data_IF_974220084578
#
_entry.id   IF_974220084578
#
_cell.length_a   1.000
_cell.length_b   1.000
_cell.length_c   1.000
_cell.angle_alpha   90.00
_cell.angle_beta   90.00
_cell.angle_gamma   90.00
#
_symmetry.space_group_name_H-M   'P 1'
#
loop_
_entity.id
_entity.type
_entity.pdbx_description
1 polymer ?
#
# COMPACT_ATOMS: atom_id res chain seq x y z
N UNK A 1 4.02 -11.16 17.23
CA UNK A 1 3.90 -10.31 17.68
C UNK A 1 2.67 -9.01 17.54
N UNK A 2 1.35 -9.19 17.99
CA UNK A 2 0.83 -8.20 17.15
C UNK A 2 0.42 -7.10 18.03
N UNK A 3 0.65 -5.50 16.77
CA UNK A 3 0.38 -4.62 17.18
C UNK A 3 -0.83 -4.65 17.54
N UNK A 4 -1.40 -3.76 18.40
CA UNK A 4 -2.38 -3.37 19.23
C UNK A 4 -3.03 -1.96 18.35
N UNK A 5 -4.79 -2.45 18.16
CA UNK A 5 -5.31 -1.59 17.34
C UNK A 5 -5.12 0.05 17.38
N UNK A 6 -5.15 0.45 15.73
CA UNK A 6 -4.94 2.18 15.72
C UNK A 6 -6.37 2.66 16.43
N UNK A 7 -5.84 3.00 17.40
CA UNK A 7 -7.37 4.20 18.26
C UNK A 7 -7.89 3.30 19.60
N UNK A 8 -7.46 3.58 20.76
CA UNK A 8 -7.89 3.86 21.92
C UNK A 8 -6.86 3.77 22.92
N UNK A 9 -5.73 4.11 22.74
CA UNK A 9 -4.72 4.23 23.79
C UNK A 9 -3.77 5.55 23.56
N UNK A 10 -3.66 6.96 24.38
CA UNK A 10 -2.79 7.56 23.30
C UNK A 10 -1.25 7.22 24.21
N UNK A 11 -0.73 5.91 23.07
CA UNK A 11 0.79 5.37 23.14
C UNK A 11 1.55 6.50 22.64
N UNK A 12 2.46 7.33 23.08
CA UNK A 12 3.28 8.34 22.96
C UNK A 12 4.56 7.37 21.97
N UNK A 13 4.54 7.79 20.82
CA UNK A 13 5.37 7.16 19.44
C UNK A 13 6.47 7.39 20.22
N UNK A 14 7.03 5.97 19.48
CA UNK A 14 8.03 5.56 19.95
C UNK A 14 9.25 5.93 19.22
N UNK A 15 10.98 6.06 19.75
CA UNK A 15 12.05 6.75 19.12
C UNK A 15 11.85 6.01 17.44
N UNK A 16 11.44 5.26 17.17
CA UNK A 16 11.79 4.81 15.64
C UNK A 16 10.58 5.74 14.96
N UNK A 17 9.23 5.74 15.37
CA UNK A 17 8.66 6.40 14.86
C UNK A 17 8.93 7.83 14.65
N UNK A 18 9.34 8.72 15.72
CA UNK A 18 9.52 9.71 15.77
C UNK A 18 10.87 9.90 15.17
N UNK A 19 11.88 9.11 14.59
CA UNK A 19 12.67 9.43 13.93
C UNK A 19 12.66 9.35 12.48
N UNK A 20 11.73 8.39 11.81
CA UNK A 20 10.96 8.48 10.61
C UNK A 20 9.92 9.15 10.61
N UNK A 21 9.40 10.40 11.27
CA UNK A 21 8.24 11.20 10.80
C UNK A 21 9.43 12.70 11.04
N UNK A 22 10.74 12.13 11.82
CA UNK A 22 11.63 13.60 11.90
C UNK A 22 12.70 13.68 9.93
N UNK A 23 12.45 12.46 9.68
CA UNK A 23 13.57 12.18 8.41
C UNK A 23 12.49 12.48 6.98
N UNK A 24 11.44 12.54 7.04
CA UNK A 24 10.05 12.49 6.50
C UNK A 24 9.54 13.89 6.10
N UNK A 25 9.96 15.01 7.22
CA UNK A 25 10.14 16.25 7.54
C UNK A 25 11.31 16.83 6.98
N UNK A 26 11.95 16.33 7.82
CA UNK A 26 13.85 16.97 6.79
C UNK A 26 14.02 17.01 5.38
N UNK A 27 13.10 15.87 4.89
CA UNK A 27 13.16 15.47 3.17
C UNK A 27 12.03 16.82 2.69
N UNK A 28 11.57 17.24 3.44
CA UNK A 28 9.75 18.40 2.91
C UNK A 28 8.71 17.42 3.02
N UNK A 29 8.57 15.97 3.37
CA UNK A 29 7.11 15.64 3.04
C UNK A 29 6.24 15.47 4.26
N UNK A 30 5.42 15.89 3.76
CA UNK A 30 4.31 15.79 4.89
C UNK A 30 3.44 14.27 4.85
N UNK A 31 2.98 13.54 6.03
CA UNK A 31 2.26 12.52 6.32
C UNK A 31 0.73 12.64 6.70
N UNK A 32 -0.20 12.24 6.02
CA UNK A 32 -1.46 12.46 6.30
C UNK A 32 -1.74 10.76 6.45
N UNK A 33 -2.41 10.31 7.59
CA UNK A 33 -3.40 9.71 7.75
C UNK A 33 -4.97 9.99 8.63
N UNK A 34 -5.75 9.05 7.90
CA UNK A 34 -7.12 9.06 8.41
C UNK A 34 -6.65 7.63 8.86
N UNK A 35 -7.65 7.33 10.41
CA UNK A 35 -7.57 6.01 10.72
C UNK A 35 -8.00 4.99 9.79
N UNK A 36 -7.23 3.86 10.00
CA UNK A 36 -8.32 2.49 8.99
C UNK A 36 -9.63 2.55 9.93
N UNK A 37 -10.49 1.82 8.46
CA UNK A 37 -12.66 1.68 9.30
C UNK A 37 -12.48 0.21 9.73
N UNK A 38 -11.11 -0.56 9.55
CA UNK A 38 -11.41 -1.89 10.22
C UNK A 38 -9.91 -2.46 10.21
N UNK A 39 -10.12 -3.54 11.29
CA UNK A 39 -8.36 -4.27 11.50
C UNK A 39 -7.42 -4.80 10.37
N UNK A 40 -8.37 -5.30 9.13
CA UNK A 40 -7.71 -5.48 8.07
C UNK A 40 -8.26 -5.23 6.76
N UNK A 41 -7.33 -5.19 5.28
CA UNK A 41 -7.84 -4.00 4.51
C UNK A 41 -6.82 -4.26 3.43
N UNK A 42 -6.98 -3.47 2.08
CA UNK A 42 -5.79 -3.35 1.22
C UNK A 42 -5.36 -1.93 1.11
N UNK A 43 -4.06 -1.37 1.00
CA UNK A 43 -4.31 -0.24 0.57
C UNK A 43 -2.99 -0.19 -0.53
N UNK A 44 -3.91 0.13 -1.88
CA UNK A 44 -3.53 0.76 -3.42
C UNK A 44 -2.98 1.68 -2.94
N UNK A 45 -1.73 1.63 -3.67
CA UNK A 45 -0.69 2.88 -3.76
C UNK A 45 0.16 3.38 -4.96
N UNK A 46 -0.70 4.11 -5.52
CA UNK A 46 -0.37 4.90 -6.81
C UNK A 46 -0.34 6.71 -6.43
N UNK A 47 0.24 7.36 -7.56
CA UNK A 47 1.54 6.61 -8.62
C UNK A 47 2.57 5.81 -7.59
N UNK A 48 2.98 4.74 -8.58
CA UNK A 48 4.30 4.23 -8.15
C UNK A 48 5.36 4.34 -9.58
N UNK A 49 6.11 5.64 -9.77
CA UNK A 49 6.99 5.46 -10.80
C UNK A 49 8.52 5.81 -10.06
N UNK A 50 9.34 5.34 -8.86
CA UNK A 50 10.14 5.37 -8.40
C UNK A 50 10.69 4.45 -7.71
N UNK A 51 11.72 4.29 -7.33
CA UNK A 51 12.67 3.39 -6.12
C UNK A 51 12.49 4.03 -4.86
N UNK A 52 12.25 5.46 -5.08
CA UNK A 52 11.91 6.63 -3.67
C UNK A 52 10.81 6.17 -2.91
N UNK A 53 9.68 6.30 -4.10
CA UNK A 53 8.15 5.50 -3.30
C UNK A 53 8.28 4.99 -2.45
N UNK A 54 9.19 3.52 -2.42
CA UNK A 54 9.51 2.16 -1.30
C UNK A 54 9.96 2.85 -0.28
N UNK A 55 11.22 4.08 -0.15
CA UNK A 55 11.67 4.46 1.10
C UNK A 55 10.76 5.33 1.77
N UNK A 56 9.93 6.06 1.03
CA UNK A 56 8.90 7.10 1.48
C UNK A 56 7.94 6.43 2.37
N UNK A 57 7.38 5.30 1.55
CA UNK A 57 6.11 4.76 2.03
C UNK A 57 6.86 3.47 3.33
N UNK A 58 7.89 3.40 3.51
CA UNK A 58 8.42 2.26 4.46
C UNK A 58 8.74 3.66 5.93
N UNK A 59 9.20 4.58 5.41
CA UNK A 59 9.36 5.70 6.71
C UNK A 59 7.72 5.89 6.87
N UNK A 60 7.04 6.36 5.72
CA UNK A 60 5.34 6.57 6.43
C UNK A 60 4.65 5.36 7.16
N UNK A 61 4.90 4.46 7.10
CA UNK A 61 4.22 3.16 7.17
C UNK A 61 5.17 3.64 8.81
N UNK A 62 6.41 3.08 8.95
CA UNK A 62 7.19 3.30 10.25
C UNK A 62 6.47 4.45 11.09
N UNK A 63 6.57 6.04 10.91
CA UNK A 63 6.25 7.33 11.29
C UNK A 63 4.33 7.29 11.48
N UNK A 64 3.90 6.04 10.56
CA UNK A 64 2.40 6.69 11.17
C UNK A 64 2.38 5.32 12.40
N UNK A 65 2.74 4.44 12.18
CA UNK A 65 2.53 3.16 13.38
C UNK A 65 2.04 2.14 12.42
N UNK A 66 1.73 2.22 11.34
CA UNK A 66 0.62 1.37 10.67
C UNK A 66 1.13 -0.13 10.31
N UNK A 67 0.06 -0.85 10.91
CA UNK A 67 0.86 -2.11 10.96
C UNK A 67 0.26 -3.01 9.34
N UNK A 68 1.09 -1.86 8.45
CA UNK A 68 1.05 -2.66 6.62
C UNK A 68 1.69 -3.87 6.79
N UNK A 69 1.62 -4.60 5.45
CA UNK A 69 2.22 -5.55 4.76
C UNK A 69 2.38 -5.27 3.50
N UNK A 70 3.56 -5.20 3.08
CA UNK A 70 3.75 -5.07 1.49
C UNK A 70 4.01 -6.22 0.65
N UNK A 71 3.48 -6.40 -0.47
CA UNK A 71 3.74 -7.00 -1.99
C UNK A 71 5.24 -7.27 -2.80
N UNK A 72 5.88 -7.67 -2.42
CA UNK A 72 7.31 -7.97 -3.39
C UNK A 72 7.76 -8.89 -4.66
N UNK A 73 8.20 -9.09 -5.50
CA UNK A 73 8.93 -10.49 -6.35
C UNK A 73 9.60 -11.12 -5.44
N UNK A 74 9.63 -11.94 -5.12
CA UNK A 74 10.40 -13.38 -4.06
C UNK A 74 12.33 -12.85 -4.39
N UNK A 75 12.25 -12.78 -5.82
CA UNK A 75 13.71 -12.35 -5.72
C UNK A 75 14.75 -11.07 -5.26
N UNK A 76 13.66 -10.20 -4.92
CA UNK A 76 14.03 -8.91 -4.09
C UNK A 76 14.16 -9.54 -2.75
N UNK A 77 13.87 -10.35 -2.36
CA UNK A 77 14.17 -11.52 -0.92
C UNK A 77 15.34 -11.98 -0.90
N UNK A 78 16.82 -11.39 -1.44
CA UNK A 78 17.65 -12.58 -1.64
C UNK A 78 18.64 -11.45 -0.39
N UNK A 79 19.68 -12.79 0.04
CA UNK A 79 20.97 -11.90 1.00
C UNK A 79 21.37 -11.11 -0.21
N UNK A 80 21.96 -9.61 0.76
CA UNK A 80 21.35 -9.20 2.46
C UNK A 80 20.06 -8.69 3.09
N UNK A 81 19.59 -8.24 1.96
CA UNK A 81 18.46 -7.40 2.61
C UNK A 81 17.03 -8.53 2.73
N UNK A 82 17.15 -10.01 2.69
CA UNK A 82 16.00 -10.64 2.99
C UNK A 82 15.70 -10.09 4.42
N UNK A 83 16.67 -10.76 5.14
CA UNK A 83 15.99 -10.49 6.90
C UNK A 83 15.57 -8.90 6.87
N UNK A 84 15.78 -7.71 6.49
CA UNK A 84 15.67 -6.87 6.83
C UNK A 84 13.82 -6.71 6.05
N UNK A 85 13.86 -6.92 4.97
CA UNK A 85 12.31 -6.58 3.76
C UNK A 85 11.48 -7.59 4.77
N UNK A 86 12.13 -9.07 5.17
CA UNK A 86 10.52 -9.75 5.80
C UNK A 86 10.01 -8.71 7.14
N UNK A 87 11.02 -8.55 8.25
CA UNK A 87 11.17 -7.31 9.80
C UNK A 87 9.56 -5.99 9.19
N UNK A 88 10.29 -5.49 8.18
CA UNK A 88 9.68 -4.68 7.99
C UNK A 88 8.42 -4.83 6.67
N UNK A 89 7.71 -5.93 7.28
CA UNK A 89 6.68 -6.36 6.93
C UNK A 89 6.54 -7.22 5.08
N UNK A 90 7.57 -7.54 4.55
CA UNK A 90 7.37 -7.69 3.46
C UNK A 90 7.11 -9.01 2.92
N UNK A 91 6.45 -9.17 1.77
CA UNK A 91 5.93 -10.62 1.51
C UNK A 91 6.43 -10.88 -0.10
N UNK A 92 7.06 -12.19 -0.05
CA UNK A 92 7.35 -12.38 -0.96
C UNK A 92 6.33 -13.28 -1.82
N UNK A 93 6.28 -12.65 -2.94
CA UNK A 93 5.85 -13.39 -3.83
C UNK A 93 5.78 -14.17 -5.34
N UNK A 94 6.01 -15.50 -5.76
CA UNK A 94 6.07 -16.15 -6.90
C UNK A 94 4.85 -15.79 -7.98
N UNK A 95 5.53 -14.45 -8.75
CA UNK A 95 4.48 -14.25 -9.92
C UNK A 95 4.30 -15.29 -10.87
N UNK A 96 5.09 -16.47 -11.18
CA UNK A 96 4.59 -17.41 -11.96
C UNK A 96 3.48 -18.61 -11.92
N UNK A 97 3.04 -18.23 -10.26
CA UNK A 97 2.39 -19.12 -9.89
C UNK A 97 1.13 -18.01 -9.70
N UNK A 98 0.04 -18.11 -10.79
CA UNK A 98 -1.65 -17.70 -10.65
C UNK A 98 -2.50 -18.22 -9.99
N UNK A 99 -2.22 -19.49 -9.88
CA UNK A 99 -3.45 -20.64 -9.44
C UNK A 99 -3.27 -20.17 -7.93
N UNK A 100 -4.62 -20.03 -7.12
CA UNK A 100 -4.52 -19.93 -5.60
C UNK A 100 -4.34 -18.61 -5.18
N UNK A 101 -3.76 -17.76 -6.02
CA UNK A 101 -2.82 -16.22 -5.34
C UNK A 101 -3.83 -15.55 -4.22
N UNK A 102 -5.20 -15.59 -4.74
CA UNK A 102 -6.36 -14.80 -3.64
C UNK A 102 -5.95 -15.38 -2.59
N UNK A 103 -6.76 -16.99 -2.76
CA UNK A 103 -6.66 -17.81 -1.49
C UNK A 103 -5.20 -17.78 -0.42
N UNK A 104 -4.34 -17.58 -1.03
CA UNK A 104 -3.29 -17.60 -0.46
C UNK A 104 -2.97 -16.75 0.60
N UNK A 105 -3.28 -15.37 -0.03
CA UNK A 105 -3.22 -14.33 0.44
C UNK A 105 -4.85 -13.91 1.51
N UNK A 106 -5.73 -14.61 1.24
CA UNK A 106 -7.08 -14.50 2.32
C UNK A 106 -6.55 -15.25 3.44
N UNK A 107 -5.64 -16.68 3.66
CA UNK A 107 -5.30 -17.39 4.10
C UNK A 107 -4.27 -16.45 5.18
N UNK A 108 -3.54 -15.91 4.46
CA UNK A 108 -2.31 -15.50 5.59
C UNK A 108 -3.33 -14.14 6.19
N UNK A 109 -4.63 -13.24 5.48
CA UNK A 109 -5.30 -12.19 6.36
C UNK A 109 -6.30 -12.78 7.36
N UNK A 110 -6.28 -14.46 7.12
CA UNK A 110 -6.58 -15.27 8.70
C UNK A 110 -6.04 -15.23 9.34
N UNK A 111 -4.38 -15.12 9.29
CA UNK A 111 -3.79 -15.60 9.97
C UNK A 111 -3.53 -14.04 11.10
N UNK A 112 -3.43 -13.50 11.38
CA UNK A 112 -3.77 -12.14 11.71
C UNK A 112 -4.70 -11.76 12.23
N UNK A 113 -4.99 -11.26 13.28
CA UNK A 113 -6.06 -9.75 13.87
C UNK A 113 -5.85 -8.47 12.82
N UNK A 114 -4.88 -8.15 12.80
CA UNK A 114 -5.05 -6.92 12.12
C UNK A 114 -3.31 -6.75 10.63
N UNK A 115 -4.20 -6.65 10.24
CA UNK A 115 -3.27 -6.87 8.74
C UNK A 115 -3.77 -5.94 7.78
N UNK A 116 -3.15 -4.93 7.30
CA UNK A 116 -3.34 -4.22 6.05
C UNK A 116 -2.26 -4.65 5.03
N UNK A 117 -2.43 -4.80 4.15
CA UNK A 117 -1.58 -5.03 2.44
C UNK A 117 -1.46 -3.97 1.61
N UNK A 118 -0.16 -3.74 1.85
CA UNK A 118 -0.10 -2.78 0.45
C UNK A 118 0.35 -3.24 -0.72
N UNK A 119 0.06 -2.82 -2.21
CA UNK A 119 0.09 -2.89 -3.11
C UNK A 119 0.13 -2.31 -4.48
N UNK A 120 1.12 -2.32 -4.91
CA UNK A 120 1.32 -1.33 -5.93
C UNK A 120 0.48 -2.02 -7.83
N UNK A 121 -0.66 -1.41 -8.14
CA UNK A 121 -1.26 -1.96 -8.93
C UNK A 121 -1.07 -2.32 -10.61
N UNK A 122 -0.09 -1.51 -10.67
CA UNK A 122 0.83 -1.22 -11.49
C UNK A 122 1.69 -2.30 -11.59
N UNK A 123 2.29 -3.07 -10.43
CA UNK A 123 2.76 -4.03 -10.64
C UNK A 123 4.57 -3.51 -11.27
N UNK A 124 4.91 -2.28 -11.79
CA UNK A 124 5.91 -2.14 -12.36
C UNK A 124 5.98 -0.19 -12.48
N UNK A 125 7.00 0.31 -12.78
CA UNK A 125 7.51 1.94 -12.54
C UNK A 125 7.50 2.36 -13.55
N UNK A 126 7.31 1.86 -14.54
CA UNK A 126 7.21 2.18 -15.86
C UNK A 126 5.80 1.97 -16.59
N UNK A 127 5.20 2.67 -17.53
CA UNK A 127 4.18 3.05 -17.56
C UNK A 127 3.41 1.89 -17.90
N UNK A 128 1.99 1.85 -17.94
CA UNK A 128 1.74 0.40 -17.84
C UNK A 128 -0.15 0.98 -18.33
N UNK A 129 -0.85 -0.10 -19.36
CA UNK A 129 -1.79 0.60 -19.65
C UNK A 129 -3.14 0.19 -18.64
N UNK A 130 -3.04 -0.40 -17.71
CA UNK A 130 -3.59 -1.19 -16.57
C UNK A 130 -3.50 -1.56 -15.63
N UNK A 131 -4.08 -1.71 -14.37
CA UNK A 131 -3.47 -2.63 -12.98
C UNK A 131 -3.82 -3.37 -13.34
N UNK A 132 -3.53 -3.78 -12.40
CA UNK A 132 -3.03 -6.04 -12.11
C UNK A 132 -4.88 -6.18 -11.07
N UNK A 133 -5.57 -6.81 -11.74
CA UNK A 133 -7.02 -7.35 -10.78
C UNK A 133 -6.55 -7.90 -9.37
N UNK A 134 -5.50 -8.31 -9.24
CA UNK A 134 -5.19 -9.25 -7.89
C UNK A 134 -5.50 -8.64 -6.46
N UNK A 135 -5.21 -7.30 -6.06
CA UNK A 135 -5.86 -6.69 -5.54
C UNK A 135 -7.40 -5.81 -5.23
N UNK A 136 -7.71 -6.14 -6.48
CA UNK A 136 -9.21 -6.25 -6.61
C UNK A 136 -10.23 -7.64 -6.33
N UNK A 137 -9.66 -8.30 -6.84
CA UNK A 137 -10.37 -9.99 -6.60
C UNK A 137 -10.14 -10.01 -5.38
N UNK A 138 -8.81 -9.80 -4.32
CA UNK A 138 -8.69 -10.06 -2.64
C UNK A 138 -9.60 -8.97 -2.22
N UNK A 139 -10.45 -7.91 -2.41
CA UNK A 139 -10.81 -7.25 -1.95
C UNK A 139 -12.14 -7.35 -1.39
N UNK A 140 -12.93 -8.09 -3.18
CA UNK A 140 -14.10 -8.45 -2.81
C UNK A 140 -14.45 -9.62 -2.46
N UNK A 141 -13.32 -10.65 -2.87
CA UNK A 141 -13.48 -11.62 -1.76
C UNK A 141 -13.25 -11.61 -0.54
N UNK A 142 -12.17 -11.24 0.25
CA UNK A 142 -12.40 -10.82 1.39
C UNK A 142 -13.30 -9.91 2.52
N UNK A 143 -14.18 -9.07 1.29
CA UNK A 143 -14.72 -7.54 1.86
C UNK A 143 -13.92 -7.04 2.67
N UNK A 144 -13.27 -6.99 1.91
CA UNK A 144 -12.00 -5.85 2.73
C UNK A 144 -12.11 -4.43 2.20
N UNK A 145 -12.03 -3.57 2.94
CA UNK A 145 -11.47 -1.98 2.83
C UNK A 145 -10.68 -2.00 2.21
N UNK A 146 -10.82 -1.18 0.89
CA UNK A 146 -9.46 0.00 0.58
C UNK A 146 -9.03 0.80 0.62
N UNK A 147 -7.96 1.35 1.21
CA UNK A 147 -7.22 2.39 1.62
C UNK A 147 -6.72 3.16 0.32
N UNK A 148 -6.75 4.29 0.19
CA UNK A 148 -6.28 4.77 -1.18
C UNK A 148 -4.94 5.44 -0.72
N UNK A 149 -3.83 4.77 -0.69
CA UNK A 149 -2.41 5.17 -0.61
C UNK A 149 -1.97 5.98 -1.60
N UNK A 150 -1.38 6.78 -1.39
CA UNK A 150 -0.18 7.81 -2.12
C UNK A 150 0.99 8.48 -1.69
N UNK A 151 1.52 8.88 -3.14
CA UNK A 151 2.73 9.52 -2.78
C UNK A 151 3.21 10.72 -3.26
N UNK A 152 2.08 11.89 -3.46
CA UNK A 152 2.72 13.14 -4.06
C UNK A 152 3.60 13.74 -4.06
N UNK A 153 4.33 13.83 -5.13
CA UNK A 153 5.54 14.35 -5.50
C UNK A 153 5.24 16.40 -5.41
N UNK A 154 4.07 16.53 -6.56
CA UNK A 154 3.69 17.46 -6.07
C UNK A 154 3.55 18.23 -5.15
N UNK A 155 2.47 17.84 -4.27
CA UNK A 155 2.73 19.00 -2.98
C UNK A 155 3.51 18.13 -1.64
N UNK A 156 4.29 16.82 -1.95
CA UNK A 156 5.13 16.59 -0.95
C UNK A 156 4.63 15.69 0.08
N UNK A 157 3.42 15.02 0.22
CA UNK A 157 2.36 14.87 0.86
C UNK A 157 2.25 12.81 0.40
N UNK A 158 2.65 12.23 1.61
CA UNK A 158 2.60 10.49 1.70
C UNK A 158 1.46 10.27 2.41
N UNK A 159 0.49 9.80 1.89
CA UNK A 159 -0.54 9.58 3.11
C UNK A 159 -1.86 8.28 2.69
N UNK A 160 -2.65 8.51 3.44
CA UNK A 160 -4.23 6.83 3.06
C UNK A 160 -5.24 8.23 4.11
N UNK A 161 -5.86 8.72 3.16
CA UNK A 161 -6.83 9.56 4.01
C UNK A 161 -8.26 9.33 3.25
N UNK A 162 -8.58 8.77 2.56
CA UNK A 162 -9.89 7.63 2.02
C UNK A 162 -9.75 6.47 1.98
N UNK A 163 -11.09 5.82 2.42
CA UNK A 163 -11.04 4.07 2.32
C UNK A 163 -12.31 4.00 1.35
N UNK A 164 -12.50 2.97 0.70
CA UNK A 164 -13.40 2.51 -0.28
C UNK A 164 -13.77 1.11 0.00
N UNK A 165 -14.97 1.17 0.32
CA UNK A 165 -15.63 -0.70 -0.44
C UNK A 165 -16.10 -0.45 -1.83
N UNK A 166 -15.23 -1.63 -2.07
CA UNK A 166 -15.68 -1.79 -3.43
C UNK A 166 -16.71 -2.47 -3.67
N UNK A 167 -17.95 -2.48 -4.70
CA UNK A 167 -18.91 -2.91 -5.47
C UNK A 167 -19.01 -4.23 -6.21
N UNK A 168 -17.84 -3.86 -6.77
CA UNK A 168 -18.05 -5.11 -7.58
C UNK A 168 -18.31 -5.18 -9.24
N UNK A 169 -19.14 -3.74 -9.12
CA UNK A 169 -18.62 -3.22 -10.46
C UNK A 169 -17.60 -2.40 -11.03
N UNK A 170 -16.65 -2.93 -11.77
CA UNK A 170 -15.41 -2.30 -12.05
C UNK A 170 -15.48 -0.72 -12.64
N UNK A 171 -16.73 -0.81 -13.53
CA UNK A 171 -16.41 0.96 -14.25
C UNK A 171 -16.75 1.70 -12.93
N UNK A 172 -17.37 1.57 -12.42
CA UNK A 172 -18.55 2.44 -11.26
C UNK A 172 -16.65 2.44 -10.11
N UNK A 173 -16.57 1.39 -9.49
CA UNK A 173 -15.38 1.26 -8.74
C UNK A 173 -14.06 2.40 -9.19
N UNK A 174 -13.74 1.51 -10.67
CA UNK A 174 -12.21 2.63 -11.04
C UNK A 174 -12.92 4.20 -11.38
N UNK A 175 -14.19 4.35 -11.50
CA UNK A 175 -14.63 5.86 -11.57
C UNK A 175 -14.24 6.35 -10.25
N UNK A 176 -14.68 5.80 -9.52
CA UNK A 176 -13.92 6.30 -7.98
C UNK A 176 -12.45 6.60 -7.44
N UNK A 177 -11.78 5.65 -8.01
CA UNK A 177 -10.29 5.40 -7.96
C UNK A 177 -9.75 6.70 -8.64
N UNK A 178 -10.27 6.52 -9.97
CA UNK A 178 -9.97 8.25 -10.86
C UNK A 178 -10.22 9.25 -10.55
N UNK A 179 -10.91 9.47 -9.92
CA UNK A 179 -11.32 10.83 -9.25
C UNK A 179 -10.52 11.06 -8.12
N UNK A 180 -10.37 10.43 -7.29
CA UNK A 180 -9.13 10.33 -5.89
C UNK A 180 -7.80 10.61 -6.17
N UNK A 181 -7.50 10.15 -7.33
CA UNK A 181 -5.79 10.10 -7.93
C UNK A 181 -5.58 11.12 -9.11
N UNK A 182 -6.92 12.13 -9.44
CA UNK A 182 -6.57 12.82 -10.19
C UNK A 182 -5.65 13.72 -10.11
N UNK A 183 -5.28 14.05 -9.11
CA UNK A 183 -4.24 15.09 -8.47
C UNK A 183 -2.96 14.75 -7.81
N UNK A 184 -2.78 13.63 -7.98
CA UNK A 184 -1.75 12.70 -7.32
C UNK A 184 -0.74 12.62 -8.60
N UNK A 185 0.47 13.17 -8.03
CA UNK A 185 1.91 13.30 -9.34
C UNK A 185 2.64 12.33 -8.75
N UNK A 186 3.07 11.49 -9.20
CA UNK A 186 4.51 10.99 -9.27
C UNK A 186 5.73 11.07 -9.21
N UNK A 187 6.83 10.73 -9.39
CA UNK A 187 7.93 11.22 -9.05
C UNK A 187 8.83 11.87 -10.71
N UNK A 188 7.69 10.47 -11.35
CA UNK A 188 8.23 10.37 -13.17
C UNK A 188 6.64 10.45 -13.83
N UNK A 189 6.03 11.44 -13.92
CA UNK A 189 4.77 11.86 -13.92
C UNK A 189 4.48 10.91 -15.99
N UNK A 190 5.30 11.04 -16.48
CA UNK A 190 5.71 10.26 -18.17
C UNK A 190 5.21 8.69 -17.73
N UNK A 191 5.43 8.01 -16.38
CA UNK A 191 5.38 6.76 -16.49
C UNK A 191 4.15 6.50 -15.42
N UNK A 192 3.21 7.25 -15.28
CA UNK A 192 1.78 7.21 -14.45
C UNK A 192 1.36 6.38 -15.55
N UNK A 193 1.22 5.17 -14.96
CA UNK A 193 -0.13 4.01 -15.66
C UNK A 193 -1.73 4.53 -15.57
N UNK A 194 -2.28 3.67 -16.71
CA UNK A 194 -3.77 4.33 -16.61
C UNK A 194 -4.48 3.29 -15.54
N UNK A 195 -5.71 3.99 -14.77
CA UNK A 195 -6.65 3.51 -14.03
C UNK A 195 -7.59 2.69 -14.37
N UNK A 196 -7.14 1.70 -14.61
CA UNK A 196 -8.39 0.58 -15.26
C UNK A 196 -7.79 -0.67 -15.32
N UNK A 197 -8.95 -1.80 -15.19
CA UNK A 197 -8.35 -2.91 -15.58
C UNK A 197 -7.61 -3.35 -17.05
N UNK A 198 -7.58 -4.40 -17.16
CA UNK A 198 -7.32 -5.24 -18.39
C UNK A 198 -8.61 -5.67 -18.87
N UNK A 199 -9.21 -5.25 -19.94
CA UNK A 199 -10.29 -6.02 -20.96
C UNK A 199 -9.80 -7.09 -21.21
#
# INVERSE_FOLDING_TARGET
MDSPPLGTTERRPSLVQRCARALLRAFGWRSVLVPPPAPKGIIVVYPHTSNWDFIIGVLYKIGAGLPARWMAKDTLFRWPVRRLFLRIGGIPINRREHTGFVSAILAEFARHEWMWLAVAPEGTRSRTDHWKSGFYQIALAGHLPVGLGYIDYGTRTVGIDTYLTLTGDPEHDFARLRAFYADKHGRRPENEGAIQLRQ
#
